data_IF_871250161067
#
_entry.id   IF_871250161067
#
_cell.length_a   1.000
_cell.length_b   1.000
_cell.length_c   1.000
_cell.angle_alpha   90.00
_cell.angle_beta   90.00
_cell.angle_gamma   90.00
#
_symmetry.space_group_name_H-M   'P 1'
#
loop_
_entity.id
_entity.type
_entity.pdbx_description
1 polymer ?
#
# COMPACT_ATOMS: atom_id res chain seq x y z
N UNK A 1 8.13 18.68 22.62
CA UNK A 1 7.42 18.78 22.16
C UNK A 1 6.14 19.13 20.64
N UNK A 2 7.05 20.70 20.75
CA UNK A 2 6.37 21.46 19.45
C UNK A 2 7.35 21.17 18.32
N UNK A 3 8.17 20.62 18.39
CA UNK A 3 9.05 20.25 17.00
C UNK A 3 8.08 18.62 16.77
N UNK A 4 7.57 17.95 17.36
CA UNK A 4 6.90 17.03 16.65
C UNK A 4 5.62 17.23 16.28
N UNK A 5 5.14 18.11 17.01
CA UNK A 5 3.55 19.04 16.38
C UNK A 5 4.26 19.47 14.54
N UNK A 6 5.19 20.26 14.92
CA UNK A 6 5.17 20.68 13.59
C UNK A 6 5.39 19.65 12.33
N UNK A 7 6.26 18.43 13.01
CA UNK A 7 6.49 17.47 11.97
C UNK A 7 4.94 17.14 11.64
N UNK A 8 4.06 16.66 12.18
CA UNK A 8 3.17 16.13 11.87
C UNK A 8 1.79 16.86 11.25
N UNK A 9 2.16 18.15 11.60
CA UNK A 9 0.65 19.25 10.94
C UNK A 9 1.52 19.02 9.60
N UNK A 10 2.67 19.74 9.55
CA UNK A 10 4.06 20.04 8.17
C UNK A 10 3.76 18.72 7.31
N UNK A 11 3.62 17.68 7.80
CA UNK A 11 3.65 16.14 6.99
C UNK A 11 2.32 16.40 6.50
N UNK A 12 1.11 16.72 6.87
CA UNK A 12 -0.34 16.70 6.28
C UNK A 12 -0.76 18.05 5.81
N UNK A 13 -0.04 18.95 6.28
CA UNK A 13 0.34 20.18 4.93
C UNK A 13 0.32 20.01 3.79
N UNK A 14 2.20 19.27 3.60
CA UNK A 14 2.53 18.45 2.29
C UNK A 14 1.68 17.87 1.52
N UNK A 15 1.37 17.10 2.52
CA UNK A 15 0.35 16.15 2.14
C UNK A 15 -0.87 16.77 1.20
N UNK A 16 -1.07 17.58 1.74
CA UNK A 16 -2.79 18.31 1.26
C UNK A 16 -2.11 18.90 0.08
N UNK A 17 -0.92 19.88 0.48
CA UNK A 17 -0.28 20.74 -1.21
C UNK A 17 -0.29 19.41 -2.09
N UNK A 18 0.96 18.51 -1.68
CA UNK A 18 0.80 17.34 -2.61
C UNK A 18 -0.15 16.72 -3.75
N UNK A 19 -1.54 16.22 -2.91
CA UNK A 19 -2.90 16.13 -3.34
C UNK A 19 -3.55 17.58 -4.58
N UNK A 20 -3.37 18.73 -3.95
CA UNK A 20 -3.84 20.05 -4.85
C UNK A 20 -3.04 19.97 -5.71
N UNK A 21 -2.12 19.97 -5.53
CA UNK A 21 -1.20 19.64 -7.05
C UNK A 21 -0.97 19.03 -8.11
N UNK A 22 -1.36 17.33 -7.67
CA UNK A 22 -1.58 16.36 -8.41
C UNK A 22 -2.90 15.87 -9.05
N UNK A 23 -3.85 16.97 -8.29
CA UNK A 23 -5.14 15.86 -8.56
C UNK A 23 -5.39 15.13 -7.88
N UNK A 24 -4.83 14.23 -7.19
CA UNK A 24 -5.08 12.75 -6.85
C UNK A 24 -6.28 12.59 -5.70
N UNK A 25 -7.46 11.79 -6.34
CA UNK A 25 -8.92 12.02 -5.36
C UNK A 25 -8.20 11.14 -3.87
N UNK A 26 -7.14 10.52 -3.54
CA UNK A 26 -6.76 10.02 -2.32
C UNK A 26 -6.97 10.84 -1.45
N UNK A 27 -7.30 11.12 0.15
CA UNK A 27 -7.28 11.30 1.14
C UNK A 27 -5.73 12.16 1.93
N UNK A 28 -5.68 13.22 1.66
CA UNK A 28 -4.31 13.69 2.09
C UNK A 28 -4.01 13.36 3.38
N UNK A 29 -4.48 12.76 3.98
CA UNK A 29 -4.05 11.86 5.34
C UNK A 29 -3.18 10.32 5.17
N UNK A 30 -3.75 10.30 3.94
CA UNK A 30 -2.61 8.68 3.30
C UNK A 30 -1.34 9.01 2.76
N UNK A 31 -1.28 10.16 2.02
CA UNK A 31 -0.36 11.08 1.33
C UNK A 31 0.51 11.17 2.73
N UNK A 32 0.18 12.07 3.41
CA UNK A 32 0.78 13.09 4.59
C UNK A 32 1.34 11.41 5.64
N UNK A 33 1.38 10.52 5.87
CA UNK A 33 1.28 8.82 6.39
C UNK A 33 2.55 8.53 5.79
N UNK A 34 2.31 8.25 4.10
CA UNK A 34 3.92 8.00 3.13
C UNK A 34 4.61 9.03 3.50
N UNK A 35 4.03 10.19 2.98
CA UNK A 35 5.41 11.14 3.55
C UNK A 35 6.63 11.48 4.83
N UNK A 36 5.60 11.22 6.20
CA UNK A 36 5.67 11.09 7.35
C UNK A 36 6.96 9.67 7.02
N UNK A 37 6.31 8.71 6.72
CA UNK A 37 7.26 7.31 6.73
C UNK A 37 8.18 7.56 5.64
N UNK A 38 8.36 8.61 4.36
CA UNK A 38 9.57 8.42 4.00
C UNK A 38 10.35 9.36 4.54
N UNK A 39 10.47 10.51 5.40
CA UNK A 39 11.01 11.25 6.21
C UNK A 39 11.92 10.05 7.29
N UNK A 40 11.30 9.13 7.70
CA UNK A 40 11.58 8.60 8.63
C UNK A 40 12.77 7.96 7.84
N UNK A 41 12.48 7.57 6.92
CA UNK A 41 13.35 6.37 6.34
C UNK A 41 14.66 6.97 5.85
N UNK A 42 14.62 8.67 5.39
CA UNK A 42 15.61 9.29 5.30
C UNK A 42 16.47 9.55 6.64
N UNK A 43 16.32 8.81 7.62
CA UNK A 43 16.67 9.10 8.72
C UNK A 43 16.51 10.90 9.40
N UNK A 44 15.79 11.54 8.92
CA UNK A 44 15.64 12.98 9.08
C UNK A 44 15.04 13.55 10.11
N UNK A 45 13.94 12.56 10.61
CA UNK A 45 13.15 12.39 11.70
C UNK A 45 13.25 11.19 12.56
N UNK A 46 13.32 11.67 13.88
CA UNK A 46 14.07 10.41 15.09
C UNK A 46 12.34 10.17 15.23
N UNK A 47 12.24 8.90 14.95
CA UNK A 47 10.47 8.23 15.48
C UNK A 47 10.17 8.32 17.01
N UNK A 48 11.25 8.00 18.39
CA UNK A 48 10.72 8.77 19.23
C UNK A 48 9.77 9.95 19.67
N UNK A 49 10.09 11.09 18.59
CA UNK A 49 9.46 12.47 18.83
C UNK A 49 8.35 12.21 18.87
N UNK A 50 8.52 11.41 17.55
CA UNK A 50 6.66 11.35 17.16
C UNK A 50 6.06 10.23 17.61
N UNK A 51 6.35 9.48 18.30
CA UNK A 51 5.59 8.33 18.88
C UNK A 51 5.08 9.11 20.46
N UNK A 52 6.02 9.69 21.09
CA UNK A 52 5.34 10.44 22.38
C UNK A 52 4.05 11.36 21.95
N UNK A 53 4.55 11.93 20.65
CA UNK A 53 3.21 13.23 20.68
C UNK A 53 2.27 12.71 20.21
N UNK A 54 2.01 11.56 19.29
CA UNK A 54 0.74 10.34 18.63
C UNK A 54 0.09 9.75 20.37
N UNK A 55 0.82 9.51 21.20
CA UNK A 55 0.38 8.48 22.33
C UNK A 55 -0.62 10.13 22.82
N UNK A 56 0.69 11.36 23.18
CA UNK A 56 -0.07 11.97 23.93
C UNK A 56 -1.68 12.88 22.76
N UNK A 57 -1.53 12.36 21.81
CA UNK A 57 -2.56 12.98 20.81
C UNK A 57 -4.24 12.06 20.95
N UNK A 58 -3.39 11.03 21.45
CA UNK A 58 -4.24 9.55 21.24
C UNK A 58 -5.09 9.74 22.93
N UNK A 59 -4.13 9.85 23.94
CA UNK A 59 -4.64 9.67 24.90
C UNK A 59 -5.87 11.37 25.42
N UNK A 60 -5.51 12.40 24.21
CA UNK A 60 -6.53 13.39 24.51
C UNK A 60 -7.36 13.31 23.23
N UNK A 61 -7.33 12.40 22.78
CA UNK A 61 -8.57 12.03 21.27
C UNK A 61 -9.95 12.29 21.61
N UNK A 62 -10.20 12.20 22.72
CA UNK A 62 -11.91 12.30 23.86
C UNK A 62 -11.75 13.63 23.47
N UNK A 63 -11.10 14.75 23.89
CA UNK A 63 -10.98 16.17 23.66
C UNK A 63 -11.55 16.31 22.22
N UNK A 64 -11.21 15.81 21.68
CA UNK A 64 -10.66 16.33 19.78
C UNK A 64 -12.52 15.64 19.11
N UNK A 65 -13.13 15.17 19.99
CA UNK A 65 -14.60 14.14 19.39
C UNK A 65 -15.62 14.95 20.03
N UNK A 66 -15.28 15.82 21.47
CA UNK A 66 -16.47 16.48 21.92
C UNK A 66 -16.90 17.58 21.26
N UNK A 67 -16.29 18.47 20.14
CA UNK A 67 -16.53 19.90 19.54
C UNK A 67 -17.82 19.00 18.81
N UNK A 68 -17.37 18.42 17.95
CA UNK A 68 -18.27 17.62 16.32
C UNK A 68 -19.62 16.56 17.28
N UNK A 69 -19.37 16.16 18.94
CA UNK A 69 -20.22 15.46 19.29
C UNK A 69 -21.55 16.39 19.12
N UNK A 70 -21.55 17.75 20.15
CA UNK A 70 -21.75 18.50 20.37
C UNK A 70 -22.47 19.59 19.07
N UNK A 71 -21.46 19.42 18.18
CA UNK A 71 -22.43 19.80 16.86
C UNK A 71 -23.35 18.83 16.67
N UNK A 72 -23.33 17.82 16.48
CA UNK A 72 -24.42 16.71 16.13
C UNK A 72 -25.69 16.76 17.15
N UNK A 73 -25.42 17.35 18.66
CA UNK A 73 -26.71 17.30 19.64
C UNK A 73 -27.76 18.54 19.24
N UNK A 74 -27.43 19.55 18.50
CA UNK A 74 -28.15 20.52 17.53
C UNK A 74 -29.05 19.77 16.34
N UNK A 75 -28.73 18.50 15.82
CA UNK A 75 -29.43 18.29 14.68
C UNK A 75 -30.00 16.97 14.99
N UNK A 76 -30.36 16.53 16.66
CA UNK A 76 -31.06 15.45 17.46
C UNK A 76 -32.19 14.98 17.16
N UNK A 77 -33.02 16.00 16.40
CA UNK A 77 -34.34 16.00 16.19
C UNK A 77 -34.47 15.11 14.84
N UNK A 78 -33.66 15.93 13.88
CA UNK A 78 -33.75 14.96 12.75
C UNK A 78 -33.43 13.79 12.44
N UNK A 79 -32.54 13.28 13.26
CA UNK A 79 -31.93 12.08 13.60
C UNK A 79 -32.58 11.34 14.48
N UNK A 80 -33.59 11.73 15.30
CA UNK A 80 -34.34 10.91 15.62
C UNK A 80 -35.75 10.38 14.91
N UNK A 81 -36.18 11.67 14.13
CA UNK A 81 -37.29 11.59 13.23
C UNK A 81 -36.56 10.58 11.80
N UNK A 82 -35.02 10.14 11.56
CA UNK A 82 -34.49 9.44 10.37
C UNK A 82 -33.63 8.50 10.88
N UNK A 83 -34.11 7.81 12.32
CA UNK A 83 -32.93 7.01 12.78
C UNK A 83 -33.08 5.93 12.19
N UNK A 84 -34.06 5.38 11.52
CA UNK A 84 -33.66 3.89 10.39
C UNK A 84 -32.97 3.80 9.50
N UNK A 85 -33.56 4.90 8.93
CA UNK A 85 -32.67 5.45 7.35
C UNK A 85 -31.12 5.16 7.68
N UNK A 86 -30.63 6.53 8.86
CA UNK A 86 -29.62 6.23 8.89
C UNK A 86 -28.90 5.05 9.63
N UNK A 87 -29.47 4.24 10.26
CA UNK A 87 -28.49 3.25 10.97
C UNK A 87 -28.18 1.96 9.41
N UNK A 88 -29.71 1.71 9.03
CA UNK A 88 -29.36 0.94 7.97
C UNK A 88 -28.55 1.46 6.76
N UNK A 89 -28.05 2.73 6.50
CA UNK A 89 -27.73 3.19 5.53
C UNK A 89 -26.04 3.26 6.02
N UNK A 90 -25.75 3.57 7.34
CA UNK A 90 -24.19 3.54 7.76
C UNK A 90 -23.96 2.22 8.15
N UNK A 91 -24.80 1.22 8.73
CA UNK A 91 -24.84 -0.62 8.48
C UNK A 91 -24.27 -1.05 7.29
N UNK A 92 -25.13 -0.64 6.27
CA UNK A 92 -24.48 -0.95 4.70
C UNK A 92 -23.39 -0.42 4.41
N UNK A 93 -23.28 0.96 4.23
CA UNK A 93 -22.05 1.45 4.00
C UNK A 93 -20.43 0.96 4.69
N UNK A 94 -21.04 0.15 5.90
CA UNK A 94 -19.78 0.08 6.93
C UNK A 94 -19.28 -1.50 5.89
N UNK A 95 -20.52 -2.45 5.96
CA UNK A 95 -20.04 -4.00 5.71
C UNK A 95 -19.85 -3.47 3.72
N UNK A 96 -20.09 -2.69 3.14
CA UNK A 96 -19.75 -2.61 1.75
C UNK A 96 -18.26 -1.68 1.59
N UNK A 97 -17.93 -1.04 2.33
CA UNK A 97 -16.52 -0.78 2.79
C UNK A 97 -15.81 -1.75 2.91
N UNK A 98 -16.01 -2.78 3.91
CA UNK A 98 -15.01 -3.74 4.34
C UNK A 98 -15.06 -4.77 3.18
N UNK A 99 -16.00 -5.12 2.51
CA UNK A 99 -16.19 -5.69 1.37
C UNK A 99 -15.48 -5.52 0.39
N UNK A 100 -15.37 -3.70 0.10
CA UNK A 100 -14.69 -3.50 -0.97
C UNK A 100 -12.62 -3.50 -0.75
N UNK A 101 -12.81 -2.93 0.86
CA UNK A 101 -11.32 -2.99 0.80
C UNK A 101 -10.78 -4.38 1.34
N UNK A 102 -11.49 -5.01 1.65
CA UNK A 102 -11.29 -6.55 1.60
C UNK A 102 -10.71 -7.19 0.28
N UNK A 103 -11.82 -7.09 -0.73
CA UNK A 103 -11.42 -6.99 -1.99
C UNK A 103 -10.18 -6.74 -2.92
N UNK A 104 -9.55 -5.29 -2.36
CA UNK A 104 -8.75 -4.52 -2.80
C UNK A 104 -7.67 -4.77 -1.96
N UNK A 105 -7.26 -5.24 -0.94
CA UNK A 105 -6.47 -6.12 -0.33
C UNK A 105 -5.95 -7.22 -0.61
N UNK A 106 -6.91 -7.99 -1.04
CA UNK A 106 -6.86 -9.49 -1.95
C UNK A 106 -6.33 -9.43 -3.13
N UNK A 107 -6.65 -8.23 -4.26
CA UNK A 107 -6.24 -8.19 -5.18
C UNK A 107 -4.80 -7.71 -4.85
N UNK A 108 -4.49 -6.96 -4.38
CA UNK A 108 -2.60 -6.38 -4.32
C UNK A 108 -1.54 -7.37 -4.22
N UNK A 109 -2.31 -8.31 -2.82
CA UNK A 109 -1.99 -9.72 -2.25
C UNK A 109 -1.32 -10.76 -3.62
N UNK A 110 -2.57 -11.04 -4.15
CA UNK A 110 -2.45 -12.16 -5.60
C UNK A 110 -1.71 -11.13 -6.57
N UNK A 111 -1.69 -9.74 -6.73
CA UNK A 111 -0.64 -9.07 -7.84
C UNK A 111 0.78 -9.74 -7.45
N UNK A 112 1.00 -8.97 -6.00
CA UNK A 112 1.91 -8.94 -5.09
C UNK A 112 2.88 -10.77 -5.57
N UNK A 113 2.06 -11.58 -5.32
CA UNK A 113 2.37 -12.91 -5.42
C UNK A 113 2.81 -13.16 -7.12
N UNK A 114 2.03 -13.07 -7.81
CA UNK A 114 1.74 -13.43 -9.25
C UNK A 114 3.89 -12.44 -9.89
N UNK A 115 3.98 -11.42 -9.44
CA UNK A 115 5.30 -10.88 -9.55
C UNK A 115 6.23 -11.61 -8.52
N UNK A 116 6.41 -11.93 -7.35
CA UNK A 116 7.11 -12.51 -6.72
C UNK A 116 7.03 -13.98 -6.87
N UNK A 117 6.09 -14.62 -7.39
CA UNK A 117 6.85 -16.38 -8.35
C UNK A 117 7.23 -15.89 -9.72
N UNK A 118 7.34 -14.70 -10.34
CA UNK A 118 8.60 -14.97 -11.81
C UNK A 118 9.25 -14.63 -10.79
N UNK A 119 10.21 -13.68 -10.08
CA UNK A 119 11.00 -13.20 -9.38
C UNK A 119 11.96 -14.45 -8.54
N UNK A 120 11.39 -15.89 -8.08
CA UNK A 120 11.61 -16.88 -7.46
C UNK A 120 12.17 -17.74 -8.67
N UNK A 121 11.44 -18.08 -9.72
CA UNK A 121 11.93 -18.75 -11.34
C UNK A 121 12.86 -18.37 -11.07
N UNK A 122 13.28 -16.77 -11.45
CA UNK A 122 14.74 -16.06 -12.35
C UNK A 122 15.31 -15.91 -11.45
N UNK A 123 15.10 -16.29 -10.32
CA UNK A 123 16.59 -16.60 -9.03
C UNK A 123 17.00 -18.14 -9.13
N UNK A 124 15.99 -18.77 -9.60
CA UNK A 124 16.41 -20.20 -9.40
C UNK A 124 17.22 -20.53 -10.94
N UNK A 125 17.13 -20.00 -12.19
CA UNK A 125 17.75 -19.76 -12.85
C UNK A 125 19.07 -19.09 -12.94
N UNK A 126 19.30 -18.12 -12.35
CA UNK A 126 20.53 -17.29 -11.77
C UNK A 126 21.42 -17.94 -11.52
N UNK A 127 20.84 -19.27 -10.11
CA UNK A 127 21.69 -19.65 -8.91
C UNK A 127 22.01 -21.19 -10.33
N UNK A 128 21.24 -21.86 -11.28
CA UNK A 128 21.33 -22.85 -12.15
C UNK A 128 22.71 -22.19 -13.10
N UNK A 129 22.85 -21.24 -13.95
CA UNK A 129 23.24 -21.03 -14.82
C UNK A 129 24.68 -20.58 -13.83
N UNK A 130 24.43 -20.07 -12.63
CA UNK A 130 26.11 -19.86 -11.75
C UNK A 130 26.72 -21.26 -11.77
N UNK A 131 26.33 -22.26 -10.84
CA UNK A 131 26.47 -23.27 -10.63
C UNK A 131 26.72 -23.98 -11.55
N UNK A 132 26.13 -24.17 -12.82
CA UNK A 132 26.87 -24.79 -14.40
C UNK A 132 28.25 -24.36 -14.85
N UNK A 133 28.47 -22.63 -14.43
CA UNK A 133 29.48 -21.71 -15.13
C UNK A 133 30.48 -21.93 -14.27
N UNK A 134 30.09 -22.60 -12.69
CA UNK A 134 31.17 -23.15 -11.78
C UNK A 134 32.13 -24.23 -11.91
N UNK A 135 30.85 -25.21 -12.32
CA UNK A 135 31.39 -26.50 -12.48
C UNK A 135 31.74 -27.37 -13.87
N UNK A 136 31.73 -26.24 -14.77
CA UNK A 136 31.83 -26.59 -16.00
C UNK A 136 32.21 -25.19 -17.35
N UNK A 137 33.51 -24.78 -16.90
CA UNK A 137 33.41 -23.21 -17.52
C UNK A 137 34.21 -23.52 -18.81
N UNK A 138 33.95 -24.34 -19.15
CA UNK A 138 34.91 -24.97 -20.88
C UNK A 138 33.52 -25.77 -21.92
N UNK A 139 32.43 -25.43 -21.71
CA UNK A 139 31.29 -25.44 -22.40
C UNK A 139 31.40 -24.45 -23.29
N UNK A 140 31.50 -24.47 -25.17
CA UNK A 140 31.50 -23.84 -26.17
C UNK A 140 30.86 -23.20 -26.08
N UNK A 141 30.33 -21.66 -26.43
CA UNK A 141 29.69 -21.15 -26.29
C UNK A 141 28.09 -21.33 -27.51
N UNK A 142 28.58 -22.06 -28.26
CA UNK A 142 27.87 -22.71 -29.47
C UNK A 142 26.48 -23.76 -28.98
N UNK A 143 26.96 -24.19 -27.86
CA UNK A 143 26.09 -25.45 -27.30
C UNK A 143 24.89 -24.26 -26.96
N UNK A 144 25.33 -23.18 -26.01
CA UNK A 144 24.35 -22.22 -25.31
C UNK A 144 23.12 -21.90 -26.59
N UNK A 145 23.67 -21.57 -27.81
CA UNK A 145 22.99 -21.06 -28.36
C UNK A 145 21.71 -22.45 -29.34
N UNK A 146 22.60 -23.66 -29.35
CA UNK A 146 21.43 -24.25 -30.06
C UNK A 146 20.36 -24.66 -28.70
N UNK A 147 20.83 -25.14 -27.34
CA UNK A 147 19.84 -25.12 -26.80
C UNK A 147 19.32 -24.27 -26.12
N UNK A 148 18.75 -23.09 -26.79
CA UNK A 148 18.02 -21.41 -27.14
C UNK A 148 17.19 -21.70 -28.35
N UNK A 149 17.78 -22.49 -29.01
CA UNK A 149 17.23 -22.76 -30.52
C UNK A 149 16.04 -23.61 -30.26
N UNK A 150 16.62 -24.85 -29.97
CA UNK A 150 15.99 -25.89 -30.09
C UNK A 150 14.48 -25.99 -28.91
N UNK A 151 14.71 -25.27 -28.08
CA UNK A 151 13.22 -24.99 -26.86
C UNK A 151 12.23 -23.91 -27.79
N UNK A 152 12.79 -22.76 -28.41
CA UNK A 152 12.02 -21.95 -29.35
C UNK A 152 10.91 -22.73 -30.43
N UNK A 153 11.88 -23.48 -31.49
CA UNK A 153 11.49 -24.23 -32.14
C UNK A 153 9.99 -25.19 -31.25
N UNK A 154 10.28 -25.70 -30.51
CA UNK A 154 9.05 -26.47 -29.37
C UNK A 154 7.91 -25.95 -29.10
N UNK A 155 8.40 -24.62 -28.69
CA UNK A 155 7.42 -23.11 -28.55
C UNK A 155 6.40 -23.31 -29.31
N UNK A 156 7.12 -23.56 -30.36
CA UNK A 156 6.10 -23.25 -31.72
C UNK A 156 5.38 -23.99 -32.19
N UNK A 157 5.58 -25.33 -32.37
CA UNK A 157 4.29 -26.60 -32.66
C UNK A 157 3.46 -26.50 -31.36
N UNK A 158 4.48 -26.24 -30.02
CA UNK A 158 2.54 -26.42 -29.05
C UNK A 158 1.59 -25.22 -29.73
N UNK A 159 1.69 -24.41 -29.95
CA UNK A 159 0.93 -23.33 -29.97
C UNK A 159 -0.09 -23.56 -31.85
N UNK A 160 0.36 -24.40 -32.25
CA UNK A 160 -0.46 -24.69 -33.23
C UNK A 160 -1.51 -25.91 -33.30
N UNK A 161 -1.68 -26.75 -31.93
CA UNK A 161 -2.32 -27.45 -31.81
C UNK A 161 -3.71 -27.23 -30.87
N UNK A 162 -4.13 -26.04 -31.23
CA UNK A 162 -5.32 -25.72 -30.45
C UNK A 162 -6.75 -24.95 -31.90
#
# INVERSE_FOLDING_TARGET
MARAFFIIFGCLGLGEFIVWATGVKLPSSIIGMLLLTLFLKLGWVKLNWIERMSKFLIANLGFFFVPPGVAIMLYLDIIKAQWLPITVATLVSTILVLIVTGHMHQFVIKCERKIGGMDLLRRHLDDEAFYANRHHPDKPQHLKEQASTTQTEEMSNEEIDY
#
